data_IF_301403625436
#
_entry.id   IF_301403625436
#
_cell.length_a   1.000
_cell.length_b   1.000
_cell.length_c   1.000
_cell.angle_alpha   90.00
_cell.angle_beta   90.00
_cell.angle_gamma   90.00
#
_symmetry.space_group_name_H-M   'P 1'
#
loop_
_entity.id
_entity.type
_entity.pdbx_description
1 polymer ?
#
# COMPACT_ATOMS: atom_id res chain seq x y z
N UNK A 1 0.72 23.40 -9.07
CA UNK A 1 0.92 23.23 -7.70
C UNK A 1 1.80 21.99 -7.90
N UNK A 2 3.11 22.50 -7.33
CA UNK A 2 4.48 21.15 -7.35
C UNK A 2 4.50 20.89 -5.98
N UNK A 3 4.55 19.78 -5.91
CA UNK A 3 5.17 19.41 -4.41
C UNK A 3 6.65 18.51 -4.77
N UNK A 4 7.67 18.67 -4.52
CA UNK A 4 8.96 17.74 -4.85
C UNK A 4 9.15 17.07 -6.44
N UNK A 5 9.02 18.32 -7.14
CA UNK A 5 8.99 17.62 -8.40
C UNK A 5 8.13 17.01 -8.91
N UNK A 6 7.02 16.10 -8.40
CA UNK A 6 5.48 15.74 -8.48
C UNK A 6 4.22 16.37 -8.49
N UNK A 7 3.44 15.80 -9.67
CA UNK A 7 2.27 16.66 -9.85
C UNK A 7 1.38 17.04 -8.54
N UNK A 8 0.69 17.04 -7.59
CA UNK A 8 -0.01 17.11 -6.80
C UNK A 8 -1.23 15.58 -7.30
N UNK A 9 -1.44 15.01 -8.30
CA UNK A 9 -2.31 14.27 -8.91
C UNK A 9 -1.19 12.91 -8.82
N UNK A 10 0.03 12.70 -9.09
CA UNK A 10 0.78 11.54 -9.10
C UNK A 10 1.00 11.41 -7.70
N UNK A 11 0.73 12.80 -6.95
CA UNK A 11 1.86 12.58 -5.12
C UNK A 11 -0.30 11.32 -4.56
N UNK A 12 -1.29 11.84 -5.09
CA UNK A 12 -2.47 11.83 -4.53
C UNK A 12 -3.04 9.88 -5.45
N UNK A 13 -2.36 9.53 -6.64
CA UNK A 13 -2.35 8.98 -7.55
C UNK A 13 -1.54 7.32 -6.19
N UNK A 14 -0.41 7.44 -6.29
CA UNK A 14 0.60 6.57 -5.22
C UNK A 14 0.26 6.76 -3.91
N UNK A 15 0.34 7.93 -3.09
CA UNK A 15 -0.40 7.95 -2.23
C UNK A 15 -1.73 6.89 -1.94
N UNK A 16 -2.76 6.73 -3.05
CA UNK A 16 -3.96 6.05 -3.10
C UNK A 16 -3.67 4.89 -3.35
N UNK A 17 -2.77 4.80 -4.27
CA UNK A 17 -2.17 2.84 -4.74
C UNK A 17 -1.89 2.55 -3.50
N UNK A 18 -0.86 3.29 -2.45
CA UNK A 18 -0.14 2.90 -1.42
C UNK A 18 -2.00 2.45 -0.37
N UNK A 19 -2.47 3.20 -0.11
CA UNK A 19 -3.56 3.22 0.94
C UNK A 19 -4.44 1.79 0.80
N UNK A 20 -4.83 1.43 -0.59
CA UNK A 20 -5.48 0.48 -1.34
C UNK A 20 -4.98 -0.55 -1.08
N UNK A 21 -3.89 -0.98 -1.40
CA UNK A 21 -2.56 -1.86 -0.82
C UNK A 21 -2.97 -2.30 0.02
N UNK A 22 -2.56 -1.31 0.96
CA UNK A 22 -2.56 -1.92 2.70
C UNK A 22 -3.64 -1.97 3.21
N UNK A 23 -4.71 -1.74 2.81
CA UNK A 23 -6.16 -1.84 2.78
C UNK A 23 -6.04 -3.75 2.26
N UNK A 24 -6.02 -4.18 0.77
CA UNK A 24 -5.77 -5.41 0.31
C UNK A 24 -5.38 -6.10 1.27
N UNK A 25 -4.19 -6.55 2.25
CA UNK A 25 -3.20 -7.22 2.65
C UNK A 25 -3.31 -7.36 3.98
N UNK A 26 -3.66 -5.90 5.01
CA UNK A 26 -3.51 -5.70 6.34
C UNK A 26 -4.67 -6.73 6.73
N UNK A 27 -5.64 -7.04 6.61
CA UNK A 27 -6.49 -8.19 6.96
C UNK A 27 -5.93 -9.42 6.78
N UNK A 28 -5.72 -10.37 5.31
CA UNK A 28 -5.27 -11.21 5.56
C UNK A 28 -3.68 -11.41 6.50
N UNK A 29 -2.95 -10.25 6.27
CA UNK A 29 -1.76 -10.66 7.13
C UNK A 29 -2.52 -10.24 9.16
N UNK A 30 -3.88 -9.92 9.02
CA UNK A 30 -4.43 -10.26 10.54
C UNK A 30 -4.95 -11.20 10.92
N UNK A 31 -5.57 -12.17 9.84
CA UNK A 31 -5.65 -13.02 10.51
C UNK A 31 -4.73 -14.47 10.20
N UNK A 32 -3.43 -14.18 9.47
CA UNK A 32 -2.67 -15.47 9.60
C UNK A 32 -1.88 -14.53 11.20
N UNK A 33 -1.49 -13.92 11.51
CA UNK A 33 -0.74 -12.85 12.29
C UNK A 33 -2.11 -13.92 13.28
N UNK A 34 -2.85 -13.55 13.82
CA UNK A 34 -4.11 -14.21 14.83
C UNK A 34 -4.17 -15.69 14.83
N UNK A 35 -3.43 -16.43 13.91
CA UNK A 35 -3.51 -18.18 14.19
C UNK A 35 -2.47 -18.15 14.98
N UNK A 36 -1.19 -17.86 14.81
CA UNK A 36 -0.03 -17.87 14.68
C UNK A 36 -0.37 -17.29 16.59
N UNK A 37 -0.35 -16.11 16.82
CA UNK A 37 -0.25 -15.64 17.60
C UNK A 37 -1.14 -15.05 18.76
N UNK A 38 -2.38 -15.09 18.26
CA UNK A 38 -3.49 -14.82 19.11
C UNK A 38 -3.38 -12.94 18.33
N UNK A 39 -4.17 -12.39 19.46
CA UNK A 39 -4.61 -11.10 19.16
C UNK A 39 -3.30 -9.92 19.01
N UNK A 40 -1.97 -10.21 19.80
CA UNK A 40 -0.64 -9.64 18.94
C UNK A 40 -0.12 -10.24 17.50
N UNK A 41 -0.20 -11.12 17.67
CA UNK A 41 -0.24 -11.64 16.43
C UNK A 41 -0.92 -11.17 15.36
N UNK A 42 -2.21 -10.67 15.71
CA UNK A 42 -3.05 -10.42 14.25
C UNK A 42 -2.27 -8.62 14.02
N UNK A 43 -2.20 -8.08 15.07
CA UNK A 43 -1.78 -6.57 15.23
C UNK A 43 -0.14 -6.70 14.39
N UNK A 44 0.49 -7.19 14.62
CA UNK A 44 2.13 -7.76 13.83
C UNK A 44 1.88 -8.06 12.32
N UNK A 45 0.65 -9.09 12.43
CA UNK A 45 0.50 -9.52 10.74
C UNK A 45 -0.43 -8.30 9.93
N UNK A 46 -1.20 -7.80 10.65
CA UNK A 46 -1.94 -6.37 9.72
C UNK A 46 -0.30 -5.76 9.49
N UNK A 47 0.24 -5.07 10.60
CA UNK A 47 0.75 -4.19 10.11
C UNK A 47 2.22 -4.76 8.75
N UNK A 48 2.78 -5.72 9.11
CA UNK A 48 3.76 -6.51 8.13
C UNK A 48 2.88 -6.34 6.68
N UNK A 49 1.77 -6.98 6.49
CA UNK A 49 1.10 -7.46 5.28
C UNK A 49 0.52 -5.95 4.68
N UNK A 50 -0.25 -5.21 5.55
CA UNK A 50 -0.28 -3.57 5.50
C UNK A 50 0.72 -3.01 4.99
N UNK A 51 1.71 -3.12 5.50
CA UNK A 51 3.12 -2.24 5.07
C UNK A 51 3.40 -2.93 3.39
N UNK A 52 3.49 -4.14 3.67
CA UNK A 52 4.04 -4.96 2.05
C UNK A 52 2.70 -4.61 1.16
N UNK A 53 1.79 -4.45 1.48
CA UNK A 53 0.20 -4.12 0.62
C UNK A 53 1.01 -2.62 0.12
N UNK A 54 1.39 -1.61 1.47
CA UNK A 54 1.35 -0.11 0.62
C UNK A 54 2.70 0.29 -0.22
N UNK A 55 3.45 -0.77 0.29
CA UNK A 55 4.75 -0.50 -1.00
C UNK A 55 4.30 -1.16 -2.26
N UNK A 56 3.49 -2.27 -2.52
CA UNK A 56 3.34 -2.82 -3.64
C UNK A 56 2.57 -2.39 -4.44
N UNK A 57 1.19 -1.62 -3.91
CA UNK A 57 0.43 -0.69 -4.35
C UNK A 57 0.73 0.78 -4.40
N UNK A 58 1.47 1.20 -4.07
CA UNK A 58 2.21 2.17 -4.35
C UNK A 58 3.24 1.78 -5.87
N UNK A 59 3.89 1.20 -5.87
CA UNK A 59 4.83 0.61 -6.93
C UNK A 59 3.74 0.27 -8.17
N UNK A 60 2.77 -0.41 -7.75
CA UNK A 60 1.52 -0.63 -8.90
C UNK A 60 1.04 1.00 -9.37
N UNK A 61 1.08 1.77 -8.55
CA UNK A 61 0.03 2.81 -8.83
C UNK A 61 1.21 3.78 -9.66
N UNK A 62 2.62 4.01 -9.21
CA UNK A 62 3.85 4.40 -10.18
C UNK A 62 4.23 3.57 -11.61
N UNK A 63 3.74 1.87 -11.71
CA UNK A 63 3.87 1.62 -12.81
C UNK A 63 2.90 1.71 -13.55
N UNK A 64 1.36 1.85 -13.22
CA UNK A 64 0.40 2.38 -13.80
C UNK A 64 0.18 4.11 -14.14
N UNK A 65 0.69 5.14 -13.26
CA UNK A 65 1.17 6.41 -13.89
C UNK A 65 1.83 6.51 -15.41
N UNK A 66 2.85 5.67 -14.89
CA UNK A 66 4.07 5.72 -16.34
C UNK A 66 3.51 4.82 -17.65
N UNK A 67 2.81 4.24 -17.55
CA UNK A 67 1.80 3.59 -18.85
C UNK A 67 1.05 4.81 -19.30
N UNK A 68 0.60 5.21 -18.30
CA UNK A 68 -0.86 6.20 -18.53
C UNK A 68 -0.27 7.48 -19.22
N UNK A 69 0.92 7.68 -18.96
CA UNK A 69 1.82 8.92 -19.23
C UNK A 69 2.83 8.69 -20.66
N UNK A 70 2.49 7.10 -21.05
CA UNK A 70 3.23 6.51 -22.11
C UNK A 70 4.88 6.87 -21.93
N UNK A 71 5.56 6.78 -20.79
CA UNK A 71 6.49 6.36 -20.65
C UNK A 71 6.70 4.68 -20.61
#
# INVERSE_FOLDING_TARGET
MIVNDASLFDVAVQTGGGFAGAWALAPAGGYLGAAVGGPPGAFVGALVFGTAGAFGGQELAEGALEWVKGK
#
